data_IF_889737529149
#
_entry.id   IF_889737529149
#
_cell.length_a   1.000
_cell.length_b   1.000
_cell.length_c   1.000
_cell.angle_alpha   90.00
_cell.angle_beta   90.00
_cell.angle_gamma   90.00
#
_symmetry.space_group_name_H-M   'P 1'
#
loop_
_entity.id
_entity.type
_entity.pdbx_description
1 polymer ?
#
# COMPACT_ATOMS: atom_id res chain seq x y z
N UNK A 1 2.36 -15.45 -13.00
CA UNK A 1 2.92 -15.61 -11.81
C UNK A 1 4.08 -16.02 -11.62
N UNK A 2 4.40 -17.01 -12.74
CA UNK A 2 5.99 -17.42 -12.35
C UNK A 2 7.42 -16.49 -12.78
N UNK A 3 6.48 -15.22 -13.76
CA UNK A 3 7.76 -14.46 -14.60
C UNK A 3 7.50 -13.27 -13.02
N UNK A 4 6.75 -13.09 -12.21
CA UNK A 4 6.72 -12.61 -11.28
C UNK A 4 7.28 -12.67 -9.56
N UNK A 5 7.12 -14.34 -9.44
CA UNK A 5 8.14 -14.98 -8.62
C UNK A 5 9.61 -14.73 -9.22
N UNK A 6 10.31 -14.95 -10.38
CA UNK A 6 11.71 -14.63 -10.48
C UNK A 6 12.04 -13.29 -10.47
N UNK A 7 11.35 -12.39 -11.03
CA UNK A 7 11.68 -10.72 -10.75
C UNK A 7 11.87 -10.18 -9.12
N UNK A 8 11.23 -10.61 -8.30
CA UNK A 8 11.30 -10.31 -6.85
C UNK A 8 12.55 -11.10 -6.61
N UNK A 9 13.01 -12.70 -6.73
CA UNK A 9 14.23 -13.27 -6.49
C UNK A 9 15.12 -12.63 -7.17
N UNK A 10 15.30 -11.55 -8.04
CA UNK A 10 15.80 -11.15 -8.87
C UNK A 10 16.56 -9.79 -8.30
N UNK A 11 15.66 -9.24 -8.07
CA UNK A 11 15.62 -7.88 -8.27
C UNK A 11 15.51 -7.42 -6.11
N UNK A 12 14.68 -8.25 -5.73
CA UNK A 12 14.06 -8.53 -4.02
C UNK A 12 14.82 -9.31 -3.41
N UNK A 13 16.27 -9.45 -3.36
CA UNK A 13 16.61 -11.47 -2.75
C UNK A 13 16.63 -11.03 -1.49
N UNK A 14 16.36 -10.01 -0.78
CA UNK A 14 16.64 -9.96 0.64
C UNK A 14 15.09 -10.39 1.39
N UNK A 15 14.20 -9.85 0.73
CA UNK A 15 12.93 -10.70 0.99
C UNK A 15 12.46 -12.44 0.43
N UNK A 16 11.75 -13.02 1.18
CA UNK A 16 11.46 -14.22 1.18
C UNK A 16 9.97 -14.18 0.16
N UNK A 17 10.28 -14.64 -1.00
CA UNK A 17 9.52 -15.32 -1.86
C UNK A 17 8.45 -16.64 -2.06
N UNK A 18 7.29 -16.65 -1.76
CA UNK A 18 6.51 -18.38 -1.70
C UNK A 18 5.81 -17.62 -2.89
N UNK A 19 5.41 -18.97 -3.70
CA UNK A 19 4.57 -18.97 -4.75
C UNK A 19 3.51 -20.53 -4.22
N UNK A 20 2.57 -20.38 -3.87
CA UNK A 20 1.37 -21.18 -3.53
C UNK A 20 0.12 -21.23 -4.71
N UNK A 21 -0.60 -22.13 -4.36
CA UNK A 21 -1.83 -22.74 -5.00
C UNK A 21 -2.81 -21.33 -4.65
N UNK A 22 -2.56 -20.52 -3.42
CA UNK A 22 -3.39 -19.10 -3.25
C UNK A 22 -2.75 -17.72 -3.80
N UNK A 23 -1.90 -18.52 -4.43
CA UNK A 23 -0.82 -16.58 -5.07
C UNK A 23 0.57 -16.74 -4.61
N UNK A 24 0.78 -15.72 -4.86
CA UNK A 24 2.21 -15.30 -4.52
C UNK A 24 2.38 -14.01 -3.35
N UNK A 25 3.08 -14.59 -2.63
CA UNK A 25 3.87 -13.45 -1.31
C UNK A 25 5.25 -13.05 -1.47
N UNK A 26 5.55 -12.18 -1.33
CA UNK A 26 7.00 -11.75 -0.75
C UNK A 26 6.71 -10.79 0.56
N UNK A 27 7.85 -11.47 1.81
CA UNK A 27 7.92 -10.48 3.01
C UNK A 27 9.42 -10.79 3.21
N UNK A 28 9.68 -9.31 3.01
CA UNK A 28 11.00 -8.86 3.12
C UNK A 28 11.04 -7.52 4.12
N UNK A 29 12.68 -6.82 4.48
CA UNK A 29 12.89 -5.81 5.06
C UNK A 29 12.48 -4.71 3.73
N UNK A 30 12.17 -3.82 4.04
CA UNK A 30 12.34 -2.72 3.47
C UNK A 30 12.71 -1.33 3.85
N UNK A 31 14.08 -0.66 3.57
CA UNK A 31 14.63 0.48 4.38
C UNK A 31 14.89 1.61 3.52
N UNK A 32 13.83 2.61 3.40
CA UNK A 32 13.30 3.49 2.54
C UNK A 32 14.61 4.80 2.66
N UNK A 33 15.24 4.81 3.43
CA UNK A 33 17.29 5.17 3.37
C UNK A 33 17.67 5.02 4.35
N UNK A 34 18.85 5.23 4.27
CA UNK A 34 20.02 4.41 5.34
C UNK A 34 19.75 5.07 6.70
N UNK A 35 18.95 5.91 6.90
CA UNK A 35 18.91 6.78 8.16
C UNK A 35 17.20 6.11 8.51
N UNK A 36 16.50 5.92 7.85
CA UNK A 36 15.15 5.48 7.74
C UNK A 36 14.97 3.73 8.83
N UNK A 37 13.88 4.03 9.53
CA UNK A 37 13.86 2.06 9.88
C UNK A 37 13.57 1.68 8.95
N UNK A 38 14.67 0.27 9.51
CA UNK A 38 13.69 -1.12 8.22
C UNK A 38 12.05 -1.11 8.88
N UNK A 39 11.40 -1.73 7.88
CA UNK A 39 9.81 -2.51 8.08
C UNK A 39 10.10 -3.67 7.54
N UNK A 40 9.43 -4.46 8.27
CA UNK A 40 9.37 -6.10 7.71
C UNK A 40 8.01 -5.54 7.10
N UNK A 41 8.01 -6.04 5.33
CA UNK A 41 6.90 -5.78 4.53
C UNK A 41 6.27 -7.29 3.81
N UNK A 42 5.09 -7.10 4.19
CA UNK A 42 4.22 -8.26 3.31
C UNK A 42 3.45 -7.94 2.22
N UNK A 43 3.55 -8.21 0.66
CA UNK A 43 3.10 -8.14 -0.23
C UNK A 43 2.10 -9.57 -0.86
N UNK A 44 0.88 -9.75 -1.06
CA UNK A 44 0.28 -10.88 -1.21
C UNK A 44 -0.21 -10.16 -2.59
N UNK A 45 -0.44 -11.46 -3.81
CA UNK A 45 -0.70 -10.97 -4.99
C UNK A 45 -1.40 -12.13 -5.46
N UNK A 46 -2.66 -12.45 -5.41
CA UNK A 46 -3.42 -13.97 -6.03
C UNK A 46 -3.19 -14.31 -7.23
N UNK A 47 -3.57 -13.35 -8.10
CA UNK A 47 -3.74 -13.50 -9.91
C UNK A 47 -3.97 -11.93 -10.64
N UNK A 48 -3.51 -12.36 -11.68
CA UNK A 48 -3.85 -11.12 -13.08
C UNK A 48 -4.92 -10.31 -12.58
N UNK A 49 -6.16 -10.58 -11.98
CA UNK A 49 -7.62 -10.49 -12.11
C UNK A 49 -7.52 -9.42 -10.37
N UNK A 50 -6.63 -9.67 -9.75
CA UNK A 50 -7.04 -8.88 -8.22
C UNK A 50 -6.00 -8.01 -7.95
N UNK A 51 -6.02 -7.41 -7.28
CA UNK A 51 -5.28 -5.96 -6.99
C UNK A 51 -3.63 -6.72 -5.87
N UNK A 52 -2.71 -5.90 -5.62
CA UNK A 52 -1.73 -6.80 -4.54
C UNK A 52 -2.00 -6.25 -3.54
N UNK A 53 -1.98 -6.73 -2.29
CA UNK A 53 -2.13 -6.05 -1.09
C UNK A 53 -1.05 -5.94 -0.08
N UNK A 54 -0.05 -4.83 -0.04
CA UNK A 54 0.77 -4.31 0.92
C UNK A 54 0.48 -4.01 2.34
N UNK A 55 1.18 -4.76 3.19
CA UNK A 55 1.01 -4.32 4.46
C UNK A 55 2.40 -4.31 5.21
N UNK A 56 2.62 -3.48 6.32
CA UNK A 56 4.05 -3.45 7.30
C UNK A 56 3.61 -4.67 8.29
N UNK A 57 4.39 -5.57 8.66
CA UNK A 57 4.05 -6.37 9.62
C UNK A 57 5.04 -6.62 10.77
N UNK A 58 6.32 -5.41 11.18
CA UNK A 58 7.15 -4.72 11.84
C UNK A 58 7.78 -3.21 11.28
N UNK A 59 8.35 -2.24 11.99
CA UNK A 59 7.19 -2.30 13.53
C UNK A 59 5.93 -1.83 13.35
N UNK A 60 5.39 -1.72 14.16
CA UNK A 60 3.34 -1.70 14.33
C UNK A 60 3.11 -0.06 13.87
N UNK A 61 2.91 0.14 12.47
CA UNK A 61 2.62 1.67 11.88
C UNK A 61 1.70 2.63 13.13
N UNK A 62 0.79 1.61 13.44
CA UNK A 62 -0.30 2.43 14.09
C UNK A 62 0.20 3.19 15.73
N UNK A 63 1.07 2.08 16.25
CA UNK A 63 1.60 2.39 17.29
C UNK A 63 3.19 3.75 17.54
N UNK A 64 3.10 3.75 16.10
CA UNK A 64 4.51 4.56 15.40
C UNK A 64 3.82 6.14 15.61
N UNK A 65 2.60 5.89 14.87
CA UNK A 65 1.93 7.26 14.57
C UNK A 65 1.41 7.57 16.07
N UNK A 66 1.12 6.77 16.88
CA UNK A 66 1.02 7.17 18.35
C UNK A 66 -0.55 7.59 18.66
N UNK A 67 -1.63 6.86 17.54
CA UNK A 67 -3.01 7.14 17.82
C UNK A 67 -3.25 8.47 16.35
N UNK A 68 -2.48 8.84 15.79
CA UNK A 68 -2.95 9.71 14.86
C UNK A 68 -3.76 8.86 13.49
N UNK A 69 -4.49 9.55 12.65
CA UNK A 69 -5.21 8.58 11.66
C UNK A 69 -3.69 8.70 10.35
N UNK A 70 -2.91 7.27 10.11
CA UNK A 70 -1.95 7.72 9.16
C UNK A 70 -2.37 7.93 7.18
N UNK A 71 -2.76 8.68 7.21
CA UNK A 71 -2.39 9.40 5.70
C UNK A 71 -2.82 7.76 4.73
N UNK A 72 -3.28 7.77 3.67
CA UNK A 72 -3.05 6.86 2.42
C UNK A 72 -2.92 5.47 2.79
N UNK A 73 -4.29 5.06 3.48
CA UNK A 73 -4.35 3.53 3.99
C UNK A 73 -5.84 3.29 3.31
N UNK A 74 -5.88 2.19 2.18
CA UNK A 74 -7.11 1.51 2.10
C UNK A 74 -7.69 1.22 3.51
N UNK A 75 -7.07 0.45 4.29
CA UNK A 75 -7.86 0.33 5.38
C UNK A 75 -6.99 0.38 6.77
N UNK A 76 -6.48 1.34 7.41
CA UNK A 76 -6.26 1.65 8.79
C UNK A 76 -6.09 0.05 9.63
N UNK A 77 -7.44 -0.39 10.02
CA UNK A 77 -7.62 -1.72 10.62
C UNK A 77 -7.13 -2.57 10.14
N UNK A 78 -6.87 -2.84 8.92
CA UNK A 78 -6.05 -4.17 8.35
C UNK A 78 -4.70 -3.90 8.02
N UNK A 79 -3.88 -2.97 7.68
CA UNK A 79 -3.11 -2.46 7.82
C UNK A 79 -2.50 -2.40 6.19
N UNK A 80 -3.32 -2.11 5.50
CA UNK A 80 -3.34 -1.93 3.88
C UNK A 80 -3.38 -0.57 3.31
N UNK A 81 -1.65 -0.80 2.91
CA UNK A 81 -1.09 0.62 2.28
C UNK A 81 -1.87 0.79 1.75
N UNK A 82 -2.19 2.74 0.77
CA UNK A 82 -2.67 2.77 -0.34
C UNK A 82 -1.25 3.10 -1.02
N UNK A 83 -0.60 2.76 -2.46
CA UNK A 83 0.01 2.71 -3.30
C UNK A 83 -0.16 3.41 -4.46
N UNK A 84 -1.81 3.48 -5.07
CA UNK A 84 -1.97 4.11 -6.11
C UNK A 84 -3.78 3.53 -6.27
N UNK A 85 -4.04 4.22 -7.40
CA UNK A 85 -6.05 4.84 -7.12
C UNK A 85 -6.31 3.51 -8.42
N UNK A 86 -7.05 2.30 -7.90
CA UNK A 86 -7.62 1.40 -8.43
C UNK A 86 -8.22 2.11 -9.79
N UNK A 87 -9.56 2.86 -9.37
CA UNK A 87 -9.99 3.89 -10.70
C UNK A 87 -9.48 4.52 -11.71
N UNK A 88 -8.21 4.62 -11.40
CA UNK A 88 -7.33 5.37 -12.57
C UNK A 88 -6.59 4.21 -13.28
N UNK A 89 -6.44 3.34 -12.73
CA UNK A 89 -5.77 1.94 -13.65
C UNK A 89 -4.51 2.29 -14.15
N UNK A 90 -3.54 2.80 -12.55
CA UNK A 90 -2.34 3.12 -12.29
C UNK A 90 -1.65 2.20 -12.37
N UNK A 91 -2.57 1.30 -11.84
CA UNK A 91 -1.79 -0.39 -11.86
C UNK A 91 -2.17 -1.93 -11.91
N UNK A 92 -1.63 -2.36 -13.47
CA UNK A 92 -2.57 -3.66 -13.88
C UNK A 92 -1.40 -4.88 -13.42
N UNK A 93 -2.33 -6.01 -13.84
CA UNK A 93 -1.87 -7.02 -13.67
C UNK A 93 -0.64 -7.67 -14.54
N UNK A 94 -0.37 -6.97 -15.43
CA UNK A 94 0.71 -7.20 -16.23
C UNK A 94 2.11 -6.16 -15.75
N UNK A 95 1.71 -5.50 -15.03
CA UNK A 95 3.14 -4.75 -13.86
C UNK A 95 3.32 -5.82 -12.96
N UNK A 96 4.66 -5.76 -13.39
CA UNK A 96 6.17 -6.25 -11.91
C UNK A 96 5.40 -5.80 -10.95
N UNK A 97 5.44 -6.68 -9.77
CA UNK A 97 5.70 -5.83 -8.48
C UNK A 97 6.63 -5.44 -7.96
N UNK A 98 7.72 -6.15 -8.46
CA UNK A 98 9.14 -6.19 -8.08
C UNK A 98 10.12 -4.37 -8.66
N UNK A 99 9.00 -3.90 -9.86
CA UNK A 99 9.02 -2.69 -10.31
C UNK A 99 8.33 -1.64 -9.84
N UNK A 100 6.85 -1.78 -9.45
CA UNK A 100 5.85 -1.29 -8.91
C UNK A 100 5.93 -1.00 -7.43
N UNK A 101 5.20 -2.06 -7.16
CA UNK A 101 4.80 -2.40 -5.84
C UNK A 101 5.76 -2.23 -4.73
N UNK A 102 6.90 -2.68 -4.72
CA UNK A 102 7.82 -2.97 -3.90
C UNK A 102 8.28 -1.19 -3.86
N UNK A 103 9.11 -0.47 -4.98
CA UNK A 103 9.43 0.45 -5.39
C UNK A 103 7.81 1.83 -4.93
N UNK A 104 6.87 1.46 -4.77
CA UNK A 104 6.11 2.42 -4.33
C UNK A 104 6.09 2.68 -2.72
N UNK A 105 6.00 1.21 -2.17
CA UNK A 105 5.81 0.92 -0.97
C UNK A 105 6.99 1.43 0.20
N UNK A 106 8.36 1.61 -0.66
CA UNK A 106 9.20 2.19 -0.55
C UNK A 106 9.22 3.50 -0.08
N UNK A 107 8.67 3.96 -1.21
CA UNK A 107 8.54 5.77 -1.18
C UNK A 107 7.50 5.96 -0.44
N UNK A 108 6.17 5.30 0.22
CA UNK A 108 5.19 5.62 0.96
C UNK A 108 5.86 5.97 2.31
N UNK A 109 6.62 4.36 2.39
CA UNK A 109 7.63 4.75 3.49
C UNK A 109 8.64 5.92 4.07
N UNK A 110 9.07 6.29 2.83
CA UNK A 110 9.88 7.65 2.79
C UNK A 110 8.36 8.70 3.86
N UNK A 111 7.68 9.06 2.73
CA UNK A 111 6.73 10.04 2.88
C UNK A 111 5.90 9.92 4.54
N UNK A 112 5.53 8.53 4.88
CA UNK A 112 5.27 7.86 6.23
C UNK A 112 6.32 8.32 7.76
N UNK A 113 7.65 8.51 7.27
CA UNK A 113 8.90 8.75 7.96
C UNK A 113 9.04 10.25 8.11
N UNK A 114 8.85 11.37 7.26
CA UNK A 114 8.77 12.48 7.44
C UNK A 114 7.37 12.79 7.80
N UNK A 115 6.26 12.08 7.78
CA UNK A 115 4.45 12.57 8.10
C UNK A 115 4.91 12.50 9.30
N UNK A 116 5.45 11.13 10.35
CA UNK A 116 5.86 10.85 11.54
C UNK A 116 6.56 12.58 12.32
N UNK A 117 7.53 12.90 11.80
CA UNK A 117 8.23 13.74 12.33
C UNK A 117 7.31 15.63 12.11
N UNK A 118 6.64 15.44 10.98
CA UNK A 118 6.31 17.03 10.24
C UNK A 118 4.82 17.22 10.82
N UNK A 119 3.93 15.91 11.09
CA UNK A 119 2.51 15.60 10.58
C UNK A 119 1.97 15.87 9.68
N UNK A 120 2.81 17.05 8.42
CA UNK A 120 2.28 16.81 7.06
C UNK A 120 2.34 15.66 5.97
N UNK A 121 1.28 15.21 5.29
CA UNK A 121 1.84 14.23 4.10
C UNK A 121 2.29 14.76 3.02
N UNK A 122 3.35 14.86 2.43
CA UNK A 122 3.94 14.84 1.33
C UNK A 122 3.78 14.22 0.31
N UNK A 123 3.34 12.81 0.41
CA UNK A 123 3.19 11.96 -0.82
C UNK A 123 2.31 12.10 -1.79
N UNK A 124 1.59 13.13 -1.77
CA UNK A 124 -0.07 13.54 -2.77
C UNK A 124 -0.23 12.22 -2.80
N UNK A 125 -1.48 12.13 -3.53
CA UNK A 125 -2.50 10.89 -3.81
C UNK A 125 -3.76 11.10 -3.40
N UNK A 126 -4.91 10.26 -4.03
CA UNK A 126 -6.50 10.69 -3.86
C UNK A 126 -6.55 10.53 -2.60
N UNK A 127 -7.35 11.00 -1.79
CA UNK A 127 -7.87 10.62 -0.29
C UNK A 127 -8.84 9.57 -0.59
N UNK A 128 -8.34 8.72 0.33
CA UNK A 128 -9.66 7.43 0.40
C UNK A 128 -10.56 7.79 1.47
N UNK A 129 -11.93 8.20 1.09
CA UNK A 129 -12.76 8.09 2.08
C UNK A 129 -12.69 6.69 3.56
N UNK A 130 -11.94 7.18 4.73
CA UNK A 130 -12.16 5.98 5.67
C UNK A 130 -13.42 6.13 6.06
N UNK A 131 -13.79 4.33 6.51
CA UNK A 131 -15.37 4.40 6.87
C UNK A 131 -15.51 4.93 8.26
N UNK A 132 -15.60 6.39 8.37
CA UNK A 132 -16.35 6.68 9.99
C UNK A 132 -16.81 8.57 9.15
N UNK A 133 -17.47 9.00 8.62
CA UNK A 133 -17.60 9.84 8.78
C UNK A 133 -19.20 9.97 7.72
N UNK A 134 -20.28 9.87 8.17
CA UNK A 134 -21.27 10.30 7.41
C UNK A 134 -21.29 11.91 8.03
N UNK A 135 -21.36 12.86 7.09
CA UNK A 135 -21.36 14.11 7.75
C UNK A 135 -22.08 14.90 6.63
N UNK A 136 -23.58 14.53 7.13
CA UNK A 136 -24.56 15.42 6.58
C UNK A 136 -24.33 16.74 5.89
N UNK A 137 -24.39 16.75 4.03
CA UNK A 137 -24.11 18.20 3.89
C UNK A 137 -25.59 17.71 2.67
N UNK A 138 -26.26 18.25 2.66
CA UNK A 138 -28.02 18.25 2.10
C UNK A 138 -27.53 18.23 0.44
N UNK A 139 -28.74 16.93 0.14
CA UNK A 139 -29.38 16.97 -1.33
C UNK A 139 -30.34 18.16 -1.28
N UNK A 140 -29.92 18.79 -2.42
CA UNK A 140 -31.18 18.48 -3.13
C UNK A 140 -31.49 18.35 -4.68
N UNK A 141 -30.84 17.25 -5.40
CA UNK A 141 -31.70 17.28 -6.42
C UNK A 141 -32.36 16.35 -7.31
N UNK A 142 -33.52 15.87 -7.16
CA UNK A 142 -34.24 15.15 -7.66
C UNK A 142 -34.66 15.59 -8.79
N UNK A 143 -34.06 15.18 -10.34
CA UNK A 143 -35.11 15.50 -11.27
C UNK A 143 -34.90 14.50 -12.53
N UNK A 144 -35.43 13.57 -13.02
CA UNK A 144 -35.38 12.73 -14.49
C UNK A 144 -33.86 11.99 -14.69
N UNK A 145 -34.71 10.55 -14.90
CA UNK A 145 -35.35 10.09 -16.39
C UNK A 145 -35.71 8.37 -15.87
N UNK A 146 -37.06 8.68 -16.40
CA UNK A 146 -37.97 7.49 -16.45
C UNK A 146 -37.43 6.23 -16.61
#
# INVERSE_FOLDING_TARGET
>A
MPQQLATLRANWPEGETRLTQLGLTWTGPLTPSVFSRTYLTRISYQSPQHLPVTQVLSPSLDELAGGREIPHMYSQKKGKLCLFTPKFHEWTGQMRLSHSILPWAELWLCYFEDWLATGEWQGGGTDHPTPRTISTYSAPFLRSLR
#
